data_IF_606495948945
#
_entry.id   IF_606495948945
#
_cell.length_a   1.000
_cell.length_b   1.000
_cell.length_c   1.000
_cell.angle_alpha   90.00
_cell.angle_beta   90.00
_cell.angle_gamma   90.00
#
_symmetry.space_group_name_H-M   'P 1'
#
loop_
_entity.id
_entity.type
_entity.pdbx_description
1 polymer ?
#
# COMPACT_ATOMS: atom_id res chain seq x y z
N UNK A 1 22.39 19.79 -18.96
CA UNK A 1 22.43 20.57 -19.90
C UNK A 1 21.41 21.39 -19.09
N UNK A 2 21.00 22.77 -18.98
CA UNK A 2 19.75 23.67 -18.55
C UNK A 2 18.87 23.29 -19.52
N UNK A 3 17.81 22.92 -19.68
CA UNK A 3 16.85 23.45 -20.66
C UNK A 3 16.42 24.62 -20.13
N UNK A 4 16.86 25.93 -21.62
CA UNK A 4 16.21 27.18 -21.22
C UNK A 4 14.50 27.44 -21.33
N UNK A 5 14.14 26.64 -21.15
CA UNK A 5 12.82 26.57 -21.05
C UNK A 5 11.64 26.76 -19.46
N UNK A 6 12.81 25.88 -18.93
CA UNK A 6 13.02 25.36 -17.63
C UNK A 6 13.87 26.05 -16.34
N UNK A 7 13.32 25.81 -15.04
CA UNK A 7 14.66 25.95 -14.30
C UNK A 7 15.03 24.86 -13.60
N UNK A 8 15.04 23.66 -14.02
CA UNK A 8 15.25 22.11 -13.61
C UNK A 8 15.35 21.68 -12.50
N UNK A 9 14.02 22.70 -11.52
CA UNK A 9 14.46 21.99 -9.92
C UNK A 9 13.38 21.08 -9.54
N UNK A 10 12.40 20.73 -10.29
CA UNK A 10 12.13 19.03 -10.30
C UNK A 10 13.10 18.52 -10.62
N UNK A 11 13.63 18.42 -11.69
CA UNK A 11 14.67 17.34 -12.17
C UNK A 11 15.59 17.22 -10.48
N UNK A 12 16.15 18.95 -10.37
CA UNK A 12 17.11 18.29 -8.73
C UNK A 12 16.41 17.79 -7.52
N UNK A 13 15.04 18.14 -7.32
CA UNK A 13 14.82 17.60 -6.39
C UNK A 13 14.96 16.21 -6.53
N UNK A 14 14.24 15.43 -7.73
CA UNK A 14 13.76 14.10 -8.29
C UNK A 14 15.57 13.26 -7.78
N UNK A 15 16.34 13.89 -8.37
CA UNK A 15 17.78 13.62 -7.97
C UNK A 15 18.11 13.37 -6.46
N UNK A 16 17.52 14.35 -6.05
CA UNK A 16 18.30 14.28 -4.80
C UNK A 16 17.52 13.32 -3.73
N UNK A 17 16.05 13.40 -3.66
CA UNK A 17 14.76 12.14 -3.53
C UNK A 17 15.76 10.76 -3.46
N UNK A 18 16.50 10.53 -4.54
CA UNK A 18 16.62 8.97 -5.03
C UNK A 18 18.60 8.87 -4.89
N UNK A 19 18.79 10.09 -4.52
CA UNK A 19 20.33 10.13 -4.35
C UNK A 19 20.90 9.37 -2.94
N UNK A 20 21.31 7.39 -2.87
CA UNK A 20 21.54 7.41 -1.50
C UNK A 20 22.66 7.94 -0.69
N UNK A 21 23.22 8.05 -1.29
CA UNK A 21 24.67 8.76 -0.94
C UNK A 21 24.88 10.27 -0.23
N UNK A 22 24.27 11.38 -0.89
CA UNK A 22 24.57 12.76 -0.62
C UNK A 22 23.12 13.31 -0.28
N UNK A 23 21.62 12.78 -0.75
CA UNK A 23 20.52 13.24 -0.70
C UNK A 23 19.95 12.20 0.39
N UNK A 24 18.06 12.31 -0.11
CA UNK A 24 17.57 12.11 0.59
C UNK A 24 17.27 10.55 0.52
N UNK A 25 18.24 9.85 -0.39
CA UNK A 25 17.39 8.61 -1.18
C UNK A 25 17.01 7.26 -0.29
N UNK A 26 18.35 7.12 0.31
CA UNK A 26 18.35 6.33 2.13
C UNK A 26 16.91 5.83 2.77
N UNK A 27 16.05 7.85 3.12
CA UNK A 27 14.99 7.41 3.89
C UNK A 27 13.74 7.87 3.07
N UNK A 28 14.05 8.27 1.32
CA UNK A 28 12.88 7.46 0.84
C UNK A 28 12.81 6.13 0.64
N UNK A 29 14.03 5.32 0.34
CA UNK A 29 13.83 3.73 0.46
C UNK A 29 13.07 3.08 1.46
N UNK A 30 13.92 3.73 2.79
CA UNK A 30 12.73 3.57 4.21
C UNK A 30 11.23 3.46 3.93
N UNK A 31 11.21 4.74 3.69
CA UNK A 31 9.78 4.94 3.54
C UNK A 31 8.94 3.98 2.43
N UNK A 32 9.27 4.17 1.09
CA UNK A 32 9.01 3.33 -0.01
C UNK A 32 9.01 1.62 0.77
N UNK A 33 9.71 0.97 1.23
CA UNK A 33 9.76 -0.53 1.38
C UNK A 33 9.29 -0.48 2.78
N UNK A 34 8.60 0.49 3.41
CA UNK A 34 7.67 0.33 4.71
C UNK A 34 6.19 0.01 3.96
N UNK A 35 5.73 1.28 2.91
CA UNK A 35 4.53 0.82 2.58
C UNK A 35 4.35 -0.58 1.79
N UNK A 36 5.04 -0.56 1.02
CA UNK A 36 5.04 -2.07 0.62
C UNK A 36 5.28 -3.29 1.36
N UNK A 37 5.71 -3.13 2.68
CA UNK A 37 5.57 -3.99 3.57
C UNK A 37 4.06 -4.14 4.27
N UNK A 38 3.95 -2.21 4.64
CA UNK A 38 2.35 -2.07 4.72
C UNK A 38 0.96 -2.75 4.15
N UNK A 39 1.13 -2.92 2.86
CA UNK A 39 0.17 -3.28 1.91
C UNK A 39 0.57 -5.28 1.68
N UNK A 40 1.20 -5.62 2.12
CA UNK A 40 1.51 -7.04 2.05
C UNK A 40 1.07 -7.71 3.56
N UNK A 41 1.32 -6.72 4.91
CA UNK A 41 1.14 -7.28 6.20
C UNK A 41 0.38 -6.51 6.91
N UNK A 42 -0.64 -5.96 6.62
CA UNK A 42 -1.97 -4.84 6.58
C UNK A 42 -0.80 -3.75 7.59
N UNK A 43 0.38 -3.97 8.48
CA UNK A 43 0.81 -2.55 9.39
C UNK A 43 2.23 -2.71 8.77
N UNK A 44 2.74 -1.33 8.75
CA UNK A 44 4.28 -0.94 8.05
C UNK A 44 5.29 -1.47 9.78
N UNK A 45 6.36 -2.10 9.21
CA UNK A 45 7.43 -2.12 9.78
C UNK A 45 7.83 -0.98 10.90
N UNK A 46 7.36 0.11 10.32
CA UNK A 46 7.15 1.51 10.71
C UNK A 46 5.89 1.94 11.28
N UNK A 47 4.87 1.92 12.00
CA UNK A 47 3.48 2.12 12.35
C UNK A 47 2.52 3.31 11.77
N UNK A 48 3.63 4.64 11.98
CA UNK A 48 3.21 5.77 11.40
C UNK A 48 3.72 6.29 10.10
N UNK A 49 3.32 5.47 8.93
CA UNK A 49 4.13 5.75 7.86
C UNK A 49 4.03 7.05 6.76
N UNK A 50 3.74 8.03 7.74
CA UNK A 50 3.96 9.63 7.37
C UNK A 50 4.31 10.16 8.24
N UNK A 51 5.37 9.45 9.31
CA UNK A 51 5.92 10.02 10.30
C UNK A 51 7.52 9.07 10.92
N UNK A 52 8.55 9.30 9.83
CA UNK A 52 9.27 8.81 10.58
C UNK A 52 10.63 9.73 11.46
N UNK A 53 10.22 10.60 11.59
CA UNK A 53 11.01 11.50 12.95
C UNK A 53 11.05 10.92 14.00
N UNK A 54 11.31 11.79 15.00
CA UNK A 54 11.06 12.04 16.44
C UNK A 54 9.76 11.86 17.24
N UNK A 55 8.34 12.10 16.18
CA UNK A 55 7.34 11.92 16.58
C UNK A 55 6.68 10.96 16.55
N UNK A 56 7.31 9.90 15.44
CA UNK A 56 6.77 8.90 14.95
C UNK A 56 7.16 7.80 15.65
N UNK A 57 6.58 6.42 15.39
CA UNK A 57 7.05 5.35 16.17
C UNK A 57 8.27 4.53 15.68
N UNK A 58 9.07 3.81 16.66
CA UNK A 58 10.41 3.40 16.25
C UNK A 58 9.64 2.16 15.31
N UNK A 59 10.82 1.88 14.65
CA UNK A 59 10.54 0.60 13.72
C UNK A 59 10.64 -1.35 14.81
N UNK A 60 9.74 -1.93 14.30
CA UNK A 60 9.81 -3.46 15.24
C UNK A 60 10.66 -3.83 15.08
N UNK A 61 10.89 -3.84 13.18
CA UNK A 61 12.56 -5.07 13.22
C UNK A 61 13.22 -3.70 12.61
N UNK A 62 14.07 -3.01 12.76
CA UNK A 62 14.78 -1.86 12.40
C UNK A 62 16.38 -2.59 11.36
N UNK A 63 16.88 -3.23 11.57
CA UNK A 63 17.68 -4.05 10.56
C UNK A 63 16.98 -4.67 9.16
N UNK A 64 15.76 -5.30 9.96
CA UNK A 64 14.84 -5.52 8.45
C UNK A 64 14.62 -4.75 7.41
N UNK A 65 14.22 -3.15 8.28
CA UNK A 65 13.87 -2.21 7.51
C UNK A 65 15.04 -1.83 6.75
N UNK A 66 16.51 -1.47 7.24
CA UNK A 66 17.21 -1.40 6.54
C UNK A 66 18.03 -1.91 5.57
N UNK A 67 17.49 -3.48 5.64
CA UNK A 67 18.09 -4.30 4.94
C UNK A 67 17.50 -4.40 3.11
N UNK A 68 15.69 -4.40 4.03
CA UNK A 68 15.32 -4.37 2.81
C UNK A 68 15.09 -2.85 1.88
N UNK A 69 15.58 -1.57 2.70
CA UNK A 69 15.80 -0.39 1.88
C UNK A 69 17.09 -0.74 1.45
N UNK A 70 18.13 -1.11 1.31
CA UNK A 70 19.06 -1.12 0.81
C UNK A 70 18.89 -2.28 -0.25
N UNK A 71 18.24 -3.32 -0.38
CA UNK A 71 17.93 -4.42 -1.51
C UNK A 71 16.98 -3.03 -2.97
N UNK A 72 16.34 -2.80 -2.22
CA UNK A 72 15.56 -1.78 -2.71
C UNK A 72 16.19 -0.60 -3.98
N UNK A 73 17.86 -0.12 -2.93
CA UNK A 73 18.28 0.71 -3.27
C UNK A 73 19.07 0.05 -4.59
N UNK A 74 19.48 -1.01 -4.68
CA UNK A 74 20.71 -2.12 -5.10
C UNK A 74 19.85 -2.51 -6.20
N UNK A 75 18.53 -2.82 -5.70
CA UNK A 75 17.89 -3.11 -7.33
C UNK A 75 17.51 -2.30 -8.58
N UNK A 76 18.06 -1.03 -8.21
CA UNK A 76 17.57 0.15 -9.17
C UNK A 76 16.37 0.81 -8.85
N UNK A 77 15.90 0.46 -7.34
CA UNK A 77 14.13 0.77 -7.26
C UNK A 77 13.15 -0.23 -7.95
N UNK A 78 13.29 -1.58 -8.14
CA UNK A 78 12.88 -2.02 -8.85
C UNK A 78 11.76 -2.46 -7.69
N UNK A 79 10.27 -1.56 -7.76
CA UNK A 79 9.04 -2.46 -7.27
C UNK A 79 8.60 -3.73 -7.49
N UNK A 80 8.97 -4.64 -8.16
CA UNK A 80 8.92 -5.65 -8.91
C UNK A 80 9.24 -6.76 -8.21
N UNK A 81 10.66 -6.69 -8.43
CA UNK A 81 11.91 -7.22 -7.43
C UNK A 81 11.68 -7.50 -6.25
N UNK A 82 10.79 -5.89 -5.33
CA UNK A 82 10.63 -5.93 -3.88
C UNK A 82 9.20 -6.92 -3.64
N UNK A 83 8.70 -6.89 -4.36
CA UNK A 83 7.22 -7.32 -4.26
C UNK A 83 7.66 -9.12 -4.67
N UNK A 84 8.06 -10.00 -5.16
CA UNK A 84 8.70 -11.14 -5.53
C UNK A 84 9.80 -11.32 -4.21
N UNK A 85 10.67 -10.50 -3.45
CA UNK A 85 10.85 -10.65 -2.64
C UNK A 85 9.96 -11.05 -1.19
N UNK A 86 8.93 -10.04 -1.33
CA UNK A 86 8.21 -10.58 -0.18
C UNK A 86 7.22 -11.37 -0.05
N UNK A 87 7.08 -11.62 -1.08
CA UNK A 87 5.72 -12.82 -1.43
C UNK A 87 6.39 -14.16 -1.65
N UNK A 88 7.96 -14.25 -1.70
CA UNK A 88 8.21 -15.82 -1.37
C UNK A 88 8.98 -15.84 -0.43
N UNK A 89 8.66 -14.74 0.72
CA UNK A 89 9.41 -15.15 1.98
C UNK A 89 8.50 -15.96 2.92
N UNK A 90 9.02 -17.00 4.01
CA UNK A 90 8.52 -17.73 4.81
C UNK A 90 7.28 -16.80 5.48
N UNK A 91 7.83 -15.72 6.23
CA UNK A 91 6.83 -14.97 6.25
C UNK A 91 5.51 -13.91 5.36
N UNK A 92 5.91 -14.55 4.36
CA UNK A 92 4.44 -14.10 4.00
C UNK A 92 3.76 -15.60 3.67
N UNK A 93 4.39 -16.43 3.69
CA UNK A 93 3.67 -18.07 2.90
C UNK A 93 3.28 -18.77 4.54
N UNK A 94 3.38 -18.33 5.44
CA UNK A 94 3.23 -18.86 7.17
C UNK A 94 1.53 -18.46 6.40
N UNK A 95 1.11 -19.60 7.77
CA UNK A 95 -0.67 -19.53 7.95
C UNK A 95 -0.66 -18.73 9.36
N UNK A 96 -1.94 -18.11 8.86
CA UNK A 96 -2.52 -17.18 9.73
C UNK A 96 -3.56 -17.74 10.85
N UNK A 97 -3.25 -18.93 10.92
CA UNK A 97 -4.19 -19.69 12.50
C UNK A 97 -3.60 -19.51 13.25
N UNK A 98 -4.10 -19.21 14.79
CA UNK A 98 -3.66 -18.60 16.02
C UNK A 98 -3.26 -20.16 16.73
N UNK A 99 -1.82 -19.38 17.49
CA UNK A 99 -1.33 -20.23 18.08
C UNK A 99 -1.06 -19.85 19.52
N UNK A 100 -1.82 -20.67 20.58
CA UNK A 100 -1.98 -20.04 21.88
C UNK A 100 -0.57 -19.98 22.28
N UNK A 101 0.73 -20.97 22.30
CA UNK A 101 2.22 -20.41 22.49
C UNK A 101 2.56 -19.71 21.98
N UNK A 102 2.38 -19.13 20.87
CA UNK A 102 2.87 -17.82 20.16
C UNK A 102 2.28 -16.66 20.60
N UNK A 103 0.74 -16.26 20.97
CA UNK A 103 -0.14 -15.18 20.89
C UNK A 103 0.13 -14.94 22.64
N UNK A 104 0.22 -15.90 23.34
CA UNK A 104 0.50 -15.31 24.89
C UNK A 104 1.53 -14.14 25.20
N UNK A 105 2.89 -14.86 24.52
CA UNK A 105 3.80 -13.82 24.62
C UNK A 105 3.89 -12.73 23.62
N UNK A 106 2.82 -12.96 22.15
CA UNK A 106 2.85 -11.43 21.80
C UNK A 106 1.36 -11.69 20.85
N UNK A 107 0.62 -10.77 21.70
CA UNK A 107 -0.69 -11.08 21.54
C UNK A 107 -0.89 -10.32 20.40
N UNK A 108 -0.35 -9.43 19.47
CA UNK A 108 -0.64 -7.99 19.13
C UNK A 108 0.28 -8.70 17.42
N UNK A 109 1.00 -9.84 17.62
CA UNK A 109 1.45 -10.37 16.23
C UNK A 109 2.95 -9.37 16.27
N UNK A 110 3.44 -8.78 16.97
CA UNK A 110 4.51 -7.71 16.49
C UNK A 110 6.12 -8.66 15.76
N UNK A 111 6.08 -9.82 16.16
CA UNK A 111 7.28 -10.75 15.87
C UNK A 111 6.49 -11.67 14.28
N UNK A 112 5.29 -11.12 14.01
CA UNK A 112 5.22 -11.93 13.01
C UNK A 112 4.92 -13.48 13.12
N UNK A 113 4.50 -13.98 13.97
CA UNK A 113 4.48 -15.67 14.16
C UNK A 113 3.19 -16.11 13.84
N UNK A 114 2.58 -15.58 12.97
CA UNK A 114 1.67 -15.68 12.02
C UNK A 114 1.35 -14.84 10.98
N UNK A 115 0.59 -15.11 9.88
CA UNK A 115 0.49 -14.14 8.79
C UNK A 115 -0.93 -13.36 9.47
N UNK A 116 -0.45 -11.98 9.95
CA UNK A 116 -2.00 -10.86 9.85
C UNK A 116 -3.21 -10.94 8.97
N UNK A 117 -4.27 -11.43 9.34
CA UNK A 117 -5.64 -11.39 8.43
C UNK A 117 -6.05 -10.29 8.62
N UNK A 118 -5.82 -9.34 6.85
CA UNK A 118 -6.42 -7.80 6.84
C UNK A 118 -6.86 -8.44 6.16
N UNK A 119 -8.56 -7.02 5.80
CA UNK A 119 -9.51 -6.71 4.71
C UNK A 119 -8.87 -6.19 3.49
N UNK A 120 -9.46 -6.68 2.64
CA UNK A 120 -9.24 -6.18 1.07
C UNK A 120 -9.43 -4.91 0.82
N UNK A 121 -9.22 -3.75 0.16
CA UNK A 121 -9.54 -2.76 -0.21
C UNK A 121 -10.72 -2.81 -1.10
N UNK A 122 -11.10 -1.72 -0.84
CA UNK A 122 -12.54 -1.31 -1.81
C UNK A 122 -12.48 -1.95 -3.26
N UNK A 123 -11.28 -1.08 -3.87
CA UNK A 123 -10.98 -1.75 -5.32
C UNK A 123 -10.96 -3.23 -5.16
N UNK A 124 -10.21 -3.87 -4.73
CA UNK A 124 -9.63 -5.40 -4.69
C UNK A 124 -11.41 -6.28 -4.57
N UNK A 125 -12.13 -5.90 -3.73
CA UNK A 125 -12.96 -5.97 -3.24
C UNK A 125 -14.18 -6.48 -4.65
N UNK A 126 -14.35 -5.05 -5.21
CA UNK A 126 -14.78 -4.71 -6.28
C UNK A 126 -14.45 -5.26 -7.61
N UNK A 127 -13.21 -5.29 -7.81
CA UNK A 127 -12.42 -6.43 -9.17
C UNK A 127 -12.83 -7.69 -9.10
N UNK A 128 -12.67 -8.54 -7.70
CA UNK A 128 -12.70 -9.19 -7.30
C UNK A 128 -14.10 -10.58 -7.83
N UNK A 129 -15.00 -9.60 -7.19
CA UNK A 129 -16.61 -9.63 -7.39
C UNK A 129 -16.67 -9.45 -8.51
N UNK A 130 -16.49 -9.13 -9.87
CA UNK A 130 -17.01 -9.01 -10.96
C UNK A 130 -15.67 -10.29 -11.72
N UNK A 131 -14.83 -10.54 -11.34
CA UNK A 131 -14.34 -11.51 -11.53
C UNK A 131 -14.37 -12.35 -11.42
N UNK A 132 -15.01 -12.98 -9.94
CA UNK A 132 -15.33 -14.25 -9.81
C UNK A 132 -17.21 -14.60 -10.35
N UNK A 133 -17.93 -13.31 -10.57
CA UNK A 133 -19.29 -13.42 -12.06
C UNK A 133 -19.02 -13.55 -12.92
N UNK A 134 -17.69 -13.06 -13.72
CA UNK A 134 -17.36 -13.55 -14.73
C UNK A 134 -17.89 -12.10 -15.64
N UNK A 135 -17.98 -11.11 -15.15
CA UNK A 135 -18.42 -9.71 -15.59
C UNK A 135 -16.88 -8.77 -15.71
N UNK A 136 -16.06 -9.34 -15.14
CA UNK A 136 -14.67 -8.04 -15.21
C UNK A 136 -14.19 -7.78 -16.83
N UNK A 137 -14.76 -6.08 -17.40
CA UNK A 137 -13.78 -6.41 -18.92
C UNK A 137 -12.36 -6.01 -18.59
N UNK A 138 -11.31 -6.39 -19.13
CA UNK A 138 -9.79 -6.57 -18.61
C UNK A 138 -9.13 -5.65 -19.59
N UNK A 139 -10.12 -4.73 -20.32
CA UNK A 139 -9.90 -3.63 -21.55
C UNK A 139 -8.81 -2.75 -20.48
N UNK A 140 -7.42 -2.46 -21.38
CA UNK A 140 -6.57 -1.88 -20.73
C UNK A 140 -6.64 -0.32 -21.04
N UNK A 141 -6.18 0.59 -20.06
CA UNK A 141 -5.90 1.98 -21.15
C UNK A 141 -7.48 2.84 -21.13
N UNK A 142 -7.26 4.48 -21.57
CA UNK A 142 -8.04 4.80 -21.72
C UNK A 142 -8.99 5.81 -20.98
N UNK A 143 -9.93 6.18 -20.94
CA UNK A 143 -10.29 7.18 -19.93
C UNK A 143 -11.11 6.92 -18.80
N UNK A 144 -10.85 7.07 -17.63
CA UNK A 144 -11.90 6.70 -16.13
C UNK A 144 -13.24 7.24 -16.12
N UNK A 145 -13.75 6.66 -15.57
CA UNK A 145 -15.61 7.29 -15.93
C UNK A 145 -15.40 7.31 -14.32
N UNK A 146 -16.82 8.40 -14.29
CA UNK A 146 -17.42 7.90 -12.74
C UNK A 146 -18.98 7.38 -12.67
N UNK A 147 -19.24 6.33 -14.08
CA UNK A 147 -20.31 5.34 -14.28
C UNK A 147 -20.08 3.98 -12.78
N UNK A 148 -20.59 3.68 -11.85
CA UNK A 148 -20.86 3.32 -10.91
C UNK A 148 -20.78 1.54 -11.98
N UNK A 149 -22.03 1.64 -12.33
CA UNK A 149 -22.24 -0.28 -13.20
C UNK A 149 -20.99 -0.30 -14.57
N UNK A 150 -19.76 0.56 -14.47
CA UNK A 150 -18.52 -0.55 -15.43
C UNK A 150 -18.50 -1.62 -14.75
N UNK A 151 -17.93 -2.27 -16.12
CA UNK A 151 -17.44 -3.25 -15.46
C UNK A 151 -15.98 -3.57 -15.45
N UNK A 152 -15.49 -2.63 -16.01
CA UNK A 152 -14.01 -2.27 -15.86
C UNK A 152 -12.87 -2.34 -14.66
N UNK A 153 -11.68 -2.50 -14.71
CA UNK A 153 -10.84 -2.54 -13.17
C UNK A 153 -11.71 -0.93 -12.52
N UNK A 154 -11.82 -1.11 -11.18
CA UNK A 154 -11.88 0.01 -10.19
C UNK A 154 -10.75 1.47 -10.27
N UNK A 155 -9.49 0.36 -11.01
CA UNK A 155 -8.60 1.69 -10.95
C UNK A 155 -8.78 2.35 -12.38
N UNK A 156 -9.78 2.53 -12.94
CA UNK A 156 -10.55 3.22 -13.87
C UNK A 156 -11.45 4.31 -13.29
N UNK A 157 -11.90 4.02 -12.56
CA UNK A 157 -12.75 5.44 -12.02
C UNK A 157 -11.80 6.51 -11.68
N UNK A 158 -12.34 7.32 -12.19
CA UNK A 158 -12.07 8.81 -11.86
C UNK A 158 -12.44 9.22 -10.22
N UNK A 159 -11.31 10.00 -9.86
CA UNK A 159 -11.19 10.56 -8.93
C UNK A 159 -11.74 11.89 -9.32
N UNK A 160 -12.72 12.26 -8.35
CA UNK A 160 -13.59 13.87 -8.52
C UNK A 160 -13.99 14.04 -7.18
N UNK A 161 -13.32 15.43 -6.85
CA UNK A 161 -13.45 15.43 -5.03
C UNK A 161 -15.43 15.62 -4.68
N UNK A 162 -15.59 16.40 -6.00
CA UNK A 162 -17.27 16.85 -5.70
C UNK A 162 -18.33 15.20 -5.88
N UNK A 163 -17.62 14.47 -6.13
CA UNK A 163 -18.80 13.53 -6.92
C UNK A 163 -17.52 12.04 -6.66
N UNK A 164 -17.91 11.25 -5.61
CA UNK A 164 -17.60 9.97 -4.92
C UNK A 164 -18.67 8.74 -5.52
N UNK A 165 -18.03 7.48 -6.04
CA UNK A 165 -18.22 6.51 -6.09
C UNK A 165 -19.11 6.10 -5.28
N UNK A 166 -20.43 5.71 -4.92
CA UNK A 166 -21.22 5.50 -3.36
C UNK A 166 -20.22 4.34 -3.19
N UNK A 167 -20.21 3.36 -3.97
CA UNK A 167 -19.97 1.66 -3.80
C UNK A 167 -18.58 1.52 -2.76
N UNK A 168 -17.79 2.19 -3.78
CA UNK A 168 -16.61 2.50 -2.83
C UNK A 168 -16.13 3.20 -1.40
N UNK A 169 -16.91 4.04 -1.69
CA UNK A 169 -17.28 5.21 -0.48
C UNK A 169 -17.55 4.34 0.59
N UNK A 170 -18.64 2.91 0.72
CA UNK A 170 -19.16 2.15 1.92
C UNK A 170 -17.89 1.28 1.78
N UNK A 171 -17.39 1.04 1.17
CA UNK A 171 -16.34 0.01 1.10
C UNK A 171 -14.90 0.64 1.82
N UNK A 172 -15.09 1.89 2.51
CA UNK A 172 -13.63 2.44 2.99
C UNK A 172 -12.67 3.01 1.79
N UNK A 173 -13.23 3.41 0.33
CA UNK A 173 -12.27 4.27 -0.38
C UNK A 173 -12.09 5.42 0.40
N UNK A 174 -10.41 6.06 0.37
CA UNK A 174 -10.09 6.96 0.61
C UNK A 174 -10.81 8.26 0.64
N UNK A 175 -10.77 9.16 1.54
CA UNK A 175 -11.17 10.70 1.30
C UNK A 175 -10.73 11.23 0.24
N UNK A 176 -11.01 11.68 -0.81
CA UNK A 176 -10.43 12.71 -1.54
C UNK A 176 -9.51 13.93 -1.07
N UNK A 177 -9.92 14.47 -0.60
CA UNK A 177 -9.69 15.93 0.28
C UNK A 177 -8.71 15.81 0.93
N UNK A 178 -7.96 14.85 1.77
CA UNK A 178 -7.07 14.77 2.83
C UNK A 178 -6.16 13.43 2.06
N UNK A 179 -5.03 13.27 2.34
CA UNK A 179 -4.07 12.88 2.22
C UNK A 179 -3.78 11.88 3.14
N UNK A 180 -4.47 10.71 3.44
CA UNK A 180 -3.80 9.68 4.33
C UNK A 180 -3.13 8.58 4.03
N UNK A 181 -2.62 8.34 5.63
CA UNK A 181 -0.48 7.49 5.43
C UNK A 181 -1.82 5.73 5.91
N UNK A 182 -2.64 5.95 6.09
CA UNK A 182 -3.52 4.70 6.33
C UNK A 182 -4.95 4.54 6.13
N UNK A 183 -5.64 3.65 5.39
CA UNK A 183 -7.04 3.53 4.95
C UNK A 183 -7.50 3.08 6.18
N UNK A 184 -8.63 3.69 6.31
CA UNK A 184 -9.88 3.29 7.40
C UNK A 184 -10.38 1.65 7.22
N UNK A 185 -10.46 1.20 8.27
CA UNK A 185 -10.47 -0.37 7.85
C UNK A 185 -12.24 -0.80 9.34
N UNK A 186 -13.01 -0.44 8.41
CA UNK A 186 -14.76 -0.59 9.43
C UNK A 186 -15.43 -2.07 8.69
N UNK A 187 -16.07 -2.42 9.60
CA UNK A 187 -16.76 -3.16 9.97
C UNK A 187 -18.57 -2.83 9.62
N UNK A 188 -18.99 -2.69 9.01
CA UNK A 188 -20.25 -1.98 9.37
C UNK A 188 -21.51 -2.50 8.77
N UNK A 189 -22.68 -2.65 8.98
CA UNK A 189 -24.05 -3.91 8.53
C UNK A 189 -24.21 -3.07 6.65
N UNK A 190 -23.76 -1.63 6.48
CA UNK A 190 -23.84 -1.34 5.09
C UNK A 190 -23.17 -2.53 4.38
N UNK A 191 -22.35 -2.49 4.78
CA UNK A 191 -20.89 -3.27 3.83
C UNK A 191 -21.29 -5.10 3.55
N UNK A 192 -21.91 -4.91 4.83
CA UNK A 192 -22.33 -6.36 5.18
C UNK A 192 -23.79 -6.78 4.13
N UNK A 193 -24.52 -5.98 4.49
CA UNK A 193 -25.21 -5.73 3.01
C UNK A 193 -25.33 -5.85 1.63
N UNK A 194 -24.39 -5.12 1.41
CA UNK A 194 -23.58 -4.40 0.21
C UNK A 194 -23.56 -6.02 -1.08
N UNK A 195 -22.53 -6.87 0.31
CA UNK A 195 -22.05 -8.07 -0.53
C UNK A 195 -22.64 -9.04 -0.34
N UNK A 196 -24.11 -8.82 0.23
CA UNK A 196 -25.23 -10.41 0.05
C UNK A 196 -26.10 -10.25 -1.35
#
# INVERSE_FOLDING_TARGET
VANPITSGRRTALASWLTDAEKGAGRLAARVMVNRLWQHHFAKGIVSTPSDFGAQGTPPTHPELLDWLAQQFIDSGWDLKAMHRLILTSATWRQSSALREDAAEPDPHNHWLWRYPPHRLEAEVIRDRMLAVSGLLDRTMYGKGTLDEAMFRRSIYFEIKRSQLIPMMVQLNWPDTLASLDQRAVTTVAPQALLMM
#
